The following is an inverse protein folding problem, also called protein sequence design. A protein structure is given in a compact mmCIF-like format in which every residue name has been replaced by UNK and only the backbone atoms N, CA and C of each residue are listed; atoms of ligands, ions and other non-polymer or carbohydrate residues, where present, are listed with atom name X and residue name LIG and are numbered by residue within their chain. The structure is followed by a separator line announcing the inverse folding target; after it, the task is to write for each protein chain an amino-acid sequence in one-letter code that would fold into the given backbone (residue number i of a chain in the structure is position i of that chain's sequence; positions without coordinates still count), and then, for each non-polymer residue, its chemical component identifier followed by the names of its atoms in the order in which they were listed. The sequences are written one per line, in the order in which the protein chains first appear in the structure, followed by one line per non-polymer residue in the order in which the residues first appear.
data_IF_155204741914
#
_entry.id   IF_155204741914
#
_cell.length_a   1.000
_cell.length_b   1.000
_cell.length_c   1.000
_cell.angle_alpha   90.00
_cell.angle_beta   90.00
_cell.angle_gamma   90.00
#
_symmetry.space_group_name_H-M   'P 1'
#
loop_
_entity.id
_entity.type
_entity.pdbx_description
1 polymer ?
#
# COMPACT_ATOMS: atom_id res chain seq x y z
N UNK A 1 35.58 -25.11 -32.32
CA UNK A 1 34.77 -24.04 -32.34
C UNK A 1 35.90 -22.89 -31.40
N UNK A 2 35.77 -21.58 -31.70
CA UNK A 2 36.36 -20.77 -30.88
C UNK A 2 35.71 -20.71 -29.34
N UNK A 3 36.08 -20.92 -28.24
CA UNK A 3 35.38 -21.14 -27.15
C UNK A 3 34.83 -19.38 -26.76
N UNK A 4 33.79 -19.38 -26.35
CA UNK A 4 33.28 -18.47 -26.20
C UNK A 4 34.04 -17.76 -24.83
N UNK A 5 34.91 -16.61 -24.35
CA UNK A 5 35.31 -16.84 -23.45
C UNK A 5 34.40 -15.54 -22.38
N UNK A 6 34.30 -16.54 -21.15
CA UNK A 6 33.40 -15.56 -20.29
C UNK A 6 33.97 -14.82 -19.66
N UNK A 7 33.09 -13.60 -20.22
CA UNK A 7 33.28 -12.31 -19.27
C UNK A 7 32.86 -12.51 -17.49
N UNK A 8 33.74 -12.17 -16.73
CA UNK A 8 33.44 -11.89 -15.43
C UNK A 8 33.75 -10.71 -15.11
N UNK A 9 32.87 -10.05 -13.93
CA UNK A 9 32.87 -8.65 -13.24
C UNK A 9 32.99 -8.89 -12.27
N UNK A 10 33.64 -8.14 -11.12
CA UNK A 10 33.62 -7.94 -9.75
C UNK A 10 32.35 -8.11 -8.91
N UNK A 11 31.77 -6.58 -9.54
CA UNK A 11 30.20 -6.33 -9.27
C UNK A 11 29.50 -6.58 -10.18
N UNK A 12 28.37 -7.44 -9.80
CA UNK A 12 27.43 -8.18 -11.35
C UNK A 12 26.32 -8.54 -10.67
N UNK A 13 25.26 -7.78 -11.17
CA UNK A 13 23.48 -8.10 -10.66
C UNK A 13 22.94 -9.09 -11.54
N UNK A 14 22.62 -10.13 -10.99
CA UNK A 14 21.15 -11.34 -11.72
C UNK A 14 19.91 -10.62 -10.83
N UNK A 15 19.42 -10.05 -12.25
CA UNK A 15 17.81 -9.21 -11.94
C UNK A 15 17.29 -10.96 -11.25
N UNK A 16 16.95 -11.07 -10.27
CA UNK A 16 15.62 -12.37 -10.04
C UNK A 16 14.59 -12.56 -10.20
N UNK A 17 13.63 -11.26 -9.60
CA UNK A 17 12.51 -10.99 -9.61
C UNK A 17 12.24 -9.23 -9.04
N UNK A 18 11.00 -8.79 -8.85
CA UNK A 18 10.15 -8.45 -8.17
C UNK A 18 9.31 -8.72 -6.66
N UNK A 19 9.97 -8.39 -5.83
CA UNK A 19 9.04 -9.02 -4.74
C UNK A 19 7.89 -8.54 -4.78
N UNK A 20 8.25 -7.29 -4.47
CA UNK A 20 6.63 -6.67 -4.54
C UNK A 20 6.78 -5.59 -5.66
N UNK A 21 5.62 -5.30 -5.72
CA UNK A 21 4.89 -4.21 -6.55
C UNK A 21 5.17 -4.70 -8.19
N UNK A 22 4.74 -5.34 -8.34
CA UNK A 22 4.45 -5.68 -10.19
C UNK A 22 4.11 -4.51 -10.85
N UNK A 23 5.12 -4.54 -12.40
CA UNK A 23 5.21 -3.62 -13.24
C UNK A 23 3.58 -3.10 -13.27
N UNK A 24 3.48 -1.69 -13.41
CA UNK A 24 2.28 -1.01 -14.11
C UNK A 24 1.35 -1.03 -12.93
N UNK A 25 1.71 -1.53 -11.66
CA UNK A 25 1.19 -1.47 -10.30
C UNK A 25 0.27 0.28 -10.02
N UNK A 26 -1.12 -0.04 -9.81
CA UNK A 26 -1.78 1.32 -9.67
C UNK A 26 -1.56 2.17 -8.49
N UNK A 27 -1.53 3.31 -7.89
CA UNK A 27 -1.20 3.58 -7.09
C UNK A 27 -2.76 5.53 -7.07
N UNK A 28 -2.89 5.49 -5.87
CA UNK A 28 -3.38 6.96 -5.72
C UNK A 28 -2.39 7.76 -5.42
N UNK A 29 -2.71 9.29 -6.23
CA UNK A 29 -1.76 10.37 -5.39
C UNK A 29 -1.03 10.38 -4.10
N UNK A 30 0.09 10.27 -4.24
CA UNK A 30 0.58 10.89 -2.94
C UNK A 30 0.69 9.09 -2.09
N UNK A 31 0.07 8.09 -2.86
CA UNK A 31 0.52 6.54 -1.87
C UNK A 31 2.24 6.51 -1.68
N UNK A 32 2.42 6.22 -0.67
CA UNK A 32 3.51 5.47 0.26
C UNK A 32 3.64 4.16 0.26
N UNK A 33 4.42 3.52 -1.12
CA UNK A 33 4.35 2.07 -1.33
C UNK A 33 6.47 1.85 -0.64
N UNK A 34 6.31 0.60 -0.62
CA UNK A 34 7.86 -0.28 -0.16
C UNK A 34 8.19 -0.88 -1.73
N UNK A 35 8.74 -0.58 -2.47
CA UNK A 35 9.37 -1.65 -3.87
C UNK A 35 10.47 -2.51 -3.32
N UNK A 36 10.59 -3.70 -3.43
CA UNK A 36 11.61 -5.06 -3.43
C UNK A 36 11.86 -5.53 -4.39
N UNK A 37 13.35 -5.25 -4.71
CA UNK A 37 13.14 -6.24 -5.61
C UNK A 37 14.51 -7.45 -5.01
N UNK A 38 14.38 -8.96 -6.11
CA UNK A 38 15.21 -9.90 -5.69
C UNK A 38 16.46 -9.93 -5.90
N UNK A 39 17.48 -9.54 -6.11
CA UNK A 39 18.84 -9.36 -6.41
C UNK A 39 19.98 -10.54 -6.69
N UNK A 40 20.79 -11.30 -7.70
CA UNK A 40 21.68 -12.49 -7.32
C UNK A 40 23.39 -11.94 -7.71
N UNK A 41 24.23 -12.07 -6.48
CA UNK A 41 25.77 -11.49 -6.87
C UNK A 41 25.80 -12.31 -8.09
N UNK A 42 26.05 -11.87 -9.01
CA UNK A 42 26.57 -13.04 -10.13
C UNK A 42 28.25 -12.61 -10.28
N UNK A 43 28.69 -11.94 -9.41
CA UNK A 43 30.08 -11.46 -9.54
C UNK A 43 31.22 -11.77 -9.24
N UNK A 44 32.43 -11.88 -8.85
CA UNK A 44 33.46 -12.33 -8.04
C UNK A 44 33.11 -11.81 -6.92
N UNK A 45 33.27 -10.37 -6.85
CA UNK A 45 33.37 -9.84 -5.34
C UNK A 45 31.79 -10.07 -4.43
N UNK A 46 32.71 -9.76 -2.79
CA UNK A 46 31.22 -10.01 -2.02
C UNK A 46 30.60 -8.63 -1.69
N UNK A 47 29.25 -8.62 -2.28
CA UNK A 47 28.47 -6.93 -1.68
C UNK A 47 28.48 -6.32 -0.25
N UNK A 48 29.02 -5.70 0.17
CA UNK A 48 29.00 -5.25 2.03
C UNK A 48 27.82 -4.48 2.19
N UNK A 49 27.53 -4.29 3.10
CA UNK A 49 26.82 -3.01 3.55
C UNK A 49 27.08 -1.46 3.13
N UNK A 50 28.41 -1.84 3.25
CA UNK A 50 28.59 -0.54 2.55
C UNK A 50 27.93 0.04 0.73
N UNK A 51 27.87 -1.23 0.67
CA UNK A 51 27.41 -1.37 -0.91
C UNK A 51 25.64 0.20 -0.71
N UNK A 52 25.43 0.58 -1.91
CA UNK A 52 23.83 1.14 -1.59
C UNK A 52 23.27 0.83 -2.78
N UNK A 53 22.05 0.67 -2.98
CA UNK A 53 21.05 0.76 -3.78
C UNK A 53 20.26 2.23 -3.91
N UNK A 54 20.98 2.99 -5.37
CA UNK A 54 20.59 3.67 -6.00
C UNK A 54 20.13 4.38 -7.05
N UNK A 55 19.13 5.41 -6.94
CA UNK A 55 18.52 6.03 -7.94
C UNK A 55 19.34 6.85 -9.10
N UNK A 56 19.29 6.17 -10.54
CA UNK A 56 19.93 6.48 -11.63
C UNK A 56 19.64 6.81 -12.51
N UNK A 57 18.26 7.51 -12.34
CA UNK A 57 17.18 8.23 -13.51
C UNK A 57 15.75 8.00 -13.53
N UNK A 58 15.08 8.53 -14.36
CA UNK A 58 13.81 8.17 -14.59
C UNK A 58 12.70 9.15 -13.52
N UNK A 59 11.63 9.11 -13.30
CA UNK A 59 11.19 9.68 -12.20
C UNK A 59 11.71 9.08 -10.55
N UNK A 60 11.88 9.88 -9.84
CA UNK A 60 12.14 9.99 -8.35
C UNK A 60 11.52 9.19 -7.31
N UNK A 61 9.64 8.95 -7.60
CA UNK A 61 9.03 8.96 -6.63
C UNK A 61 9.29 9.25 -4.89
N UNK A 62 9.21 10.44 -5.36
CA UNK A 62 9.87 11.13 -3.60
C UNK A 62 10.86 11.56 -3.07
N UNK A 63 11.87 11.34 -2.05
CA UNK A 63 13.29 12.22 -1.88
C UNK A 63 14.18 11.19 -1.47
N UNK A 64 13.57 9.50 -1.33
CA UNK A 64 15.07 8.52 -1.37
C UNK A 64 15.85 8.42 -2.27
N UNK A 65 16.91 8.59 -2.46
CA UNK A 65 17.86 8.64 -3.54
C UNK A 65 18.68 7.60 -3.25
N UNK A 66 19.07 7.25 -1.79
CA UNK A 66 20.02 6.22 -1.74
C UNK A 66 19.71 5.48 -0.52
N UNK A 67 20.05 3.92 -0.70
CA UNK A 67 19.96 2.91 0.59
C UNK A 67 20.84 1.94 0.64
N UNK A 68 21.78 1.78 2.09
CA UNK A 68 22.36 0.53 2.18
C UNK A 68 22.34 -0.65 1.70
N UNK A 69 22.55 -1.36 1.23
CA UNK A 69 22.35 -3.04 1.22
C UNK A 69 22.33 -3.97 3.03
N UNK A 70 21.41 -4.59 2.88
CA UNK A 70 20.73 -5.10 4.35
C UNK A 70 21.82 -5.76 5.15
N UNK A 71 22.86 -6.33 3.87
CA UNK A 71 23.91 -7.11 5.01
C UNK A 71 24.89 -7.92 3.81
N UNK A 72 25.97 -8.75 3.91
CA UNK A 72 27.13 -8.96 2.89
C UNK A 72 26.08 -10.18 2.18
N UNK A 73 26.29 -9.88 1.13
CA UNK A 73 25.89 -10.95 -0.70
C UNK A 73 27.72 -11.73 -1.00
N UNK A 74 27.83 -12.48 -0.64
CA UNK A 74 28.54 -13.52 -1.61
C UNK A 74 27.83 -13.79 -2.59
N UNK A 75 29.10 -14.12 -3.48
CA UNK A 75 29.32 -14.66 -4.96
C UNK A 75 28.19 -16.21 -4.63
N UNK A 76 27.38 -15.67 -5.75
CA UNK A 76 25.87 -16.65 -5.74
C UNK A 76 24.33 -16.32 -4.88
N UNK A 77 24.92 -15.56 -3.81
CA UNK A 77 23.58 -15.19 -2.71
C UNK A 77 22.99 -14.18 -3.12
N UNK A 78 21.49 -14.05 -3.11
CA UNK A 78 20.28 -13.57 -3.36
C UNK A 78 20.54 -12.25 -1.71
N UNK A 79 19.76 -11.37 -2.35
CA UNK A 79 19.44 -10.32 -1.55
C UNK A 79 18.03 -9.94 -2.12
N UNK A 80 17.51 -9.42 -0.78
CA UNK A 80 16.00 -8.38 -0.96
C UNK A 80 16.61 -7.32 -0.92
N UNK A 81 16.24 -6.30 -1.60
CA UNK A 81 17.11 -4.52 -1.33
C UNK A 81 15.19 -4.05 -1.69
N UNK A 82 15.25 -2.96 -0.79
CA UNK A 82 14.27 -2.03 -0.59
C UNK A 82 14.14 -0.64 -0.83
N UNK A 83 13.36 0.09 -0.80
CA UNK A 83 12.94 1.28 -0.74
C UNK A 83 11.73 2.00 -0.72
N UNK A 84 11.75 2.50 0.17
CA UNK A 84 10.18 3.21 -0.23
C UNK A 84 10.32 4.47 -1.06
N UNK A 85 9.02 4.38 -1.47
CA UNK A 85 8.88 5.71 -2.64
C UNK A 85 7.52 6.23 -2.44
N UNK A 86 7.43 7.74 -3.21
CA UNK A 86 5.70 8.23 -2.99
C UNK A 86 5.56 8.14 -4.43
N UNK A 87 4.11 7.73 -4.19
CA UNK A 87 3.68 8.29 -5.48
C UNK A 87 3.44 9.57 -6.28
N UNK A 88 3.25 10.25 -7.51
CA UNK A 88 3.77 11.85 -7.92
C UNK A 88 1.95 12.20 -7.75
N UNK A 89 1.84 13.21 -7.15
CA UNK A 89 0.23 13.65 -7.20
C UNK A 89 -0.22 13.91 -8.15
N UNK A 90 0.60 13.85 -9.61
CA UNK A 90 -0.14 13.88 -11.41
C UNK A 90 -0.28 12.43 -11.40
N UNK A 91 -1.69 12.37 -11.71
CA UNK A 91 -2.15 11.33 -12.69
C UNK A 91 -0.72 10.94 -13.99
N UNK A 92 -0.29 9.56 -14.05
CA UNK A 92 0.95 9.54 -15.20
C UNK A 92 1.03 7.83 -15.00
N UNK A 93 1.95 7.37 -16.37
CA UNK A 93 2.78 6.15 -15.88
C UNK A 93 4.12 6.97 -15.44
N UNK A 94 4.62 5.99 -14.74
CA UNK A 94 5.85 6.64 -13.97
C UNK A 94 7.05 5.44 -14.17
N UNK A 95 8.07 5.84 -14.59
CA UNK A 95 9.27 4.12 -14.39
C UNK A 95 10.74 5.12 -13.54
N UNK A 96 11.22 4.71 -12.32
CA UNK A 96 12.29 5.05 -11.55
C UNK A 96 13.18 3.65 -11.50
N UNK A 97 14.38 4.83 -12.29
CA UNK A 97 15.35 3.32 -12.26
C UNK A 97 16.65 3.65 -11.45
N UNK A 98 17.07 2.50 -11.16
CA UNK A 98 17.74 1.84 -9.93
C UNK A 98 18.91 0.84 -10.18
N UNK A 99 20.03 1.25 -9.46
CA UNK A 99 21.16 0.63 -9.54
C UNK A 99 22.00 0.43 -7.95
N UNK A 100 22.90 -0.65 -8.42
CA UNK A 100 23.90 -0.93 -6.78
C UNK A 100 25.09 0.26 -7.43
N UNK A 101 25.91 0.49 -5.90
CA UNK A 101 26.76 1.26 -6.38
C UNK A 101 27.83 0.99 -5.53
N UNK A 102 29.42 0.49 -5.94
CA UNK A 102 30.10 -0.01 -5.08
C UNK A 102 30.37 1.28 -4.03
N UNK A 103 31.61 0.88 -3.07
CA UNK A 103 32.22 1.54 -1.90
C UNK A 103 32.88 2.61 -3.06
N UNK A 104 33.81 2.61 -3.88
CA UNK A 104 34.56 3.74 -4.82
C UNK A 104 33.59 4.34 -5.98
N UNK A 105 32.53 4.18 -5.25
CA UNK A 105 31.65 4.96 -6.24
C UNK A 105 31.33 4.83 -7.81
N UNK A 106 31.23 3.41 -8.22
CA UNK A 106 31.17 2.96 -9.36
C UNK A 106 29.88 2.63 -9.64
N UNK A 107 28.85 2.65 -10.43
CA UNK A 107 27.25 2.11 -10.79
C UNK A 107 27.62 0.73 -11.47
N UNK A 108 26.79 -0.44 -10.96
CA UNK A 108 26.92 -1.79 -11.80
C UNK A 108 25.26 -2.06 -11.55
N UNK A 109 25.05 -2.76 -12.45
CA UNK A 109 23.62 -3.51 -12.38
C UNK A 109 23.33 -4.67 -13.26
N UNK A 110 22.49 -4.90 -13.69
CA UNK A 110 21.98 -6.79 -14.80
C UNK A 110 22.61 -6.14 -16.14
N UNK A 111 22.60 -7.66 -16.88
CA UNK A 111 23.12 -7.47 -18.03
C UNK A 111 24.35 -7.95 -18.37
N UNK A 112 24.62 -8.31 -19.40
CA UNK A 112 25.83 -8.75 -20.26
C UNK A 112 27.35 -7.70 -20.14
N UNK A 113 27.12 -6.46 -19.62
CA UNK A 113 27.97 -5.32 -19.58
C UNK A 113 28.32 -4.84 -18.05
N UNK A 114 26.96 -5.95 -17.33
CA UNK A 114 26.89 -5.27 -15.66
C UNK A 114 26.25 -3.51 -15.61
N UNK A 115 25.77 -3.04 -16.45
CA UNK A 115 25.17 -1.56 -16.40
C UNK A 115 23.67 -0.95 -16.85
N UNK A 116 23.03 -2.37 -16.59
CA UNK A 116 21.61 -2.10 -16.76
C UNK A 116 20.81 -1.79 -15.74
N UNK A 117 20.40 -0.64 -15.31
CA UNK A 117 19.42 -0.54 -14.10
C UNK A 117 17.81 -1.30 -14.46
N UNK A 118 17.89 -1.87 -13.45
CA UNK A 118 16.46 -2.26 -13.03
C UNK A 118 15.24 -0.87 -12.36
N UNK A 119 14.19 -1.60 -12.33
CA UNK A 119 13.64 -0.31 -12.51
C UNK A 119 11.86 -0.71 -11.34
N UNK A 120 11.22 0.55 -11.36
CA UNK A 120 9.68 0.15 -10.42
C UNK A 120 8.95 0.71 -11.81
N UNK A 121 7.70 0.56 -11.97
CA UNK A 121 6.99 0.91 -12.98
C UNK A 121 6.06 1.30 -12.39
N UNK A 122 4.80 2.32 -11.91
CA UNK A 122 3.62 2.27 -11.76
C UNK A 122 2.49 2.84 -12.95
N UNK A 123 1.53 3.55 -12.66
CA UNK A 123 0.18 4.11 -12.72
C UNK A 123 -0.09 4.84 -11.80
N UNK A 124 -0.21 6.44 -12.10
CA UNK A 124 -0.85 7.14 -10.85
C UNK A 124 -2.17 7.55 -11.34
N UNK A 125 -3.18 6.48 -10.67
CA UNK A 125 -4.56 7.16 -11.51
C UNK A 125 -5.40 7.24 -9.93
N UNK A 126 -6.40 8.17 -10.43
CA UNK A 126 -7.93 7.99 -9.39
C UNK A 126 -8.35 6.16 -9.56
N UNK A 127 -8.14 5.82 -8.32
CA UNK A 127 -8.87 4.89 -8.11
C UNK A 127 -10.19 4.81 -7.27
N UNK A 128 -10.95 4.09 -7.60
CA UNK A 128 -12.62 4.41 -7.71
C UNK A 128 -13.03 3.88 -6.21
N UNK A 129 -12.25 3.33 -5.17
CA UNK A 129 -12.49 2.69 -4.07
C UNK A 129 -11.75 2.53 -3.14
N UNK A 130 -11.90 3.31 -1.79
CA UNK A 130 -11.05 3.38 -0.60
C UNK A 130 -11.87 2.02 0.36
N UNK A 131 -10.60 1.55 0.94
CA UNK A 131 -11.47 0.37 2.37
C UNK A 131 -11.73 1.23 3.48
N UNK A 132 -12.42 0.46 3.95
CA UNK A 132 -13.21 1.20 5.61
C UNK A 132 -12.78 0.55 6.45
N UNK A 133 -12.58 0.79 7.57
CA UNK A 133 -12.12 -0.12 8.57
C UNK A 133 -12.75 0.60 9.66
N UNK A 134 -13.80 -0.01 10.50
CA UNK A 134 -14.53 0.29 12.21
C UNK A 134 -14.78 -1.38 12.76
N UNK A 135 -14.96 -0.84 14.19
CA UNK A 135 -15.36 -1.33 14.61
C UNK A 135 -16.71 -1.26 15.51
N UNK A 136 -17.36 -1.81 16.53
CA UNK A 136 -18.54 -2.08 16.95
C UNK A 136 -18.32 -2.41 18.52
N UNK A 137 -18.86 -1.74 19.86
CA UNK A 137 -18.86 -1.84 20.68
C UNK A 137 -20.27 -2.66 21.09
N UNK A 138 -20.54 -3.69 21.96
CA UNK A 138 -21.63 -4.00 22.14
C UNK A 138 -21.63 -4.43 23.63
N UNK A 139 -22.58 -3.66 24.52
CA UNK A 139 -22.60 -3.24 25.69
C UNK A 139 -23.07 -4.19 26.32
N UNK A 140 -23.94 -5.63 25.51
CA UNK A 140 -24.01 -6.77 25.99
C UNK A 140 -23.80 -8.05 25.61
N UNK A 141 -23.89 -9.22 26.47
CA UNK A 141 -23.44 -10.87 26.00
C UNK A 141 -24.04 -10.89 24.67
N UNK A 142 -25.57 -10.38 24.09
CA UNK A 142 -25.75 -10.69 22.97
C UNK A 142 -25.77 -9.77 22.11
N UNK A 143 -24.80 -10.01 20.67
CA UNK A 143 -24.47 -9.24 19.55
C UNK A 143 -25.55 -9.66 18.78
N UNK A 144 -26.40 -9.00 17.97
CA UNK A 144 -27.32 -9.39 17.09
C UNK A 144 -26.59 -9.01 15.91
N UNK A 145 -27.32 -9.73 14.43
CA UNK A 145 -26.65 -9.34 13.41
C UNK A 145 -26.94 -7.84 13.03
N UNK A 146 -26.13 -7.39 12.54
CA UNK A 146 -26.51 -6.02 12.25
C UNK A 146 -26.82 -5.64 10.72
N UNK A 147 -27.30 -4.66 10.64
CA UNK A 147 -27.27 -3.82 8.56
C UNK A 147 -26.02 -2.95 9.14
N UNK A 148 -25.12 -2.75 8.65
CA UNK A 148 -24.19 -1.62 8.39
C UNK A 148 -24.47 -0.51 7.59
N UNK A 149 -24.94 0.79 7.65
CA UNK A 149 -25.26 1.40 6.58
C UNK A 149 -24.04 2.58 6.45
N UNK A 150 -23.82 3.37 5.13
CA UNK A 150 -22.95 4.24 4.61
C UNK A 150 -23.71 4.92 3.77
N UNK A 151 -24.18 6.43 4.32
CA UNK A 151 -24.66 7.25 3.70
C UNK A 151 -23.85 8.39 3.20
N UNK A 152 -23.47 8.49 1.78
CA UNK A 152 -23.29 9.24 1.15
C UNK A 152 -23.55 10.92 1.57
N UNK A 153 -22.88 11.65 1.63
CA UNK A 153 -22.75 13.18 2.51
C UNK A 153 -23.57 14.40 1.01
N UNK A 154 -23.01 13.80 0.15
CA UNK A 154 -23.23 15.06 -1.06
C UNK A 154 -24.51 14.31 -2.28
N UNK A 155 -24.75 12.99 -2.09
CA UNK A 155 -26.22 12.61 -2.48
C UNK A 155 -27.53 11.96 -1.97
N UNK A 156 -26.60 12.01 -0.83
CA UNK A 156 -27.62 10.33 0.21
C UNK A 156 -28.21 9.14 -0.28
N UNK A 157 -27.05 9.08 -1.24
CA UNK A 157 -27.04 7.47 -1.63
C UNK A 157 -26.51 6.77 -0.64
N UNK A 158 -27.28 5.53 -0.38
CA UNK A 158 -27.13 4.46 0.76
C UNK A 158 -26.52 3.22 0.23
N UNK A 159 -25.36 2.58 1.03
CA UNK A 159 -24.39 1.59 0.62
C UNK A 159 -24.56 0.75 1.86
N UNK A 160 -25.25 -0.43 1.99
CA UNK A 160 -25.76 -1.26 3.43
C UNK A 160 -24.60 -2.90 2.85
N UNK A 161 -24.02 -3.32 4.23
CA UNK A 161 -23.35 -4.71 4.43
C UNK A 161 -23.97 -5.17 5.21
N UNK A 162 -24.05 -6.45 5.54
CA UNK A 162 -24.63 -7.29 6.89
C UNK A 162 -23.04 -8.07 7.38
N UNK A 163 -23.26 -7.45 8.81
CA UNK A 163 -22.98 -7.64 9.49
C UNK A 163 -23.18 -9.03 10.90
N UNK A 164 -22.27 -10.36 9.98
CA UNK A 164 -22.79 -11.56 10.96
C UNK A 164 -22.45 -11.03 12.89
N UNK A 165 -23.56 -11.68 13.45
CA UNK A 165 -23.73 -12.04 14.92
C UNK A 165 -22.03 -12.18 15.49
N UNK A 166 -21.61 -11.73 16.49
CA UNK A 166 -20.37 -11.72 17.36
C UNK A 166 -19.25 -11.40 16.39
N UNK A 167 -19.49 -10.29 15.26
CA UNK A 167 -18.16 -9.46 14.45
C UNK A 167 -18.20 -8.59 15.03
N UNK A 168 -17.08 -8.46 15.53
CA UNK A 168 -16.72 -6.82 16.39
C UNK A 168 -16.27 -5.85 15.65
N UNK A 169 -15.92 -6.21 14.33
CA UNK A 169 -15.22 -5.61 13.04
C UNK A 169 -15.48 -5.59 12.02
N UNK A 170 -15.48 -4.71 10.66
CA UNK A 170 -15.46 -4.63 9.64
C UNK A 170 -14.22 -4.26 8.65
N UNK A 171 -14.26 -4.73 7.30
CA UNK A 171 -13.36 -4.04 6.52
C UNK A 171 -14.23 -4.26 4.93
N UNK A 172 -14.57 -3.02 4.11
CA UNK A 172 -15.46 -2.96 3.52
C UNK A 172 -14.87 -1.86 2.23
N UNK A 173 -15.32 -1.97 1.15
CA UNK A 173 -14.59 -1.45 -0.04
C UNK A 173 -16.48 0.15 -0.34
N UNK A 174 -15.98 1.13 -0.36
CA UNK A 174 -16.43 2.61 -0.22
C UNK A 174 -16.26 2.50 -1.64
N UNK A 175 -16.55 3.83 -2.78
CA UNK A 175 -16.39 4.88 -3.58
C UNK A 175 -16.02 5.90 -2.56
N UNK A 176 -15.30 6.79 -3.67
CA UNK A 176 -14.60 7.66 -3.19
C UNK A 176 -16.20 8.78 -3.32
N UNK A 177 -15.96 9.38 -1.68
CA UNK A 177 -16.93 10.62 -1.05
C UNK A 177 -16.93 11.04 0.25
N UNK A 178 -17.90 11.53 0.55
CA UNK A 178 -17.62 12.05 2.45
C UNK A 178 -19.07 11.52 2.20
N UNK A 179 -18.63 10.35 3.48
CA UNK A 179 -20.09 9.24 3.77
C UNK A 179 -20.27 9.57 5.50
N UNK A 180 -21.28 9.43 6.10
CA UNK A 180 -21.97 9.00 7.55
C UNK A 180 -21.83 7.76 7.28
N UNK A 181 -21.65 7.34 8.57
CA UNK A 181 -21.75 5.91 9.09
C UNK A 181 -22.83 5.64 10.39
N UNK A 182 -23.32 4.74 10.37
CA UNK A 182 -24.00 4.14 11.39
C UNK A 182 -24.45 2.81 11.21
N UNK A 183 -24.78 1.92 12.02
CA UNK A 183 -25.21 0.31 11.62
C UNK A 183 -27.12 -0.03 12.75
N UNK A 184 -27.66 -0.79 11.83
CA UNK A 184 -28.95 -0.64 12.80
C UNK A 184 -29.19 -2.70 13.02
N UNK A 185 -30.13 -2.90 13.63
CA UNK A 185 -30.11 -4.03 14.15
C UNK A 185 -31.70 -4.49 13.57
N UNK A 186 -31.96 -4.95 12.07
CA UNK A 186 -33.46 -5.20 11.79
C UNK A 186 -33.95 -6.23 12.70
N UNK A 187 -35.54 -6.36 13.03
CA UNK A 187 -35.96 -6.91 13.57
C UNK A 187 -36.36 -7.07 14.85
N UNK A 188 -35.10 -5.96 15.60
CA UNK A 188 -35.29 -5.90 16.93
C UNK A 188 -36.15 -4.39 17.19
N UNK A 189 -37.01 -4.41 18.47
CA UNK A 189 -37.49 -3.34 18.84
C UNK A 189 -36.89 -2.26 19.50
N UNK A 190 -35.44 -2.13 18.95
CA UNK A 190 -34.28 -1.33 19.28
C UNK A 190 -34.80 -0.10 18.47
N UNK A 191 -35.58 1.14 18.90
CA UNK A 191 -35.87 2.68 18.15
C UNK A 191 -34.62 2.95 17.95
N UNK A 192 -33.55 3.05 17.15
CA UNK A 192 -32.45 3.63 16.88
C UNK A 192 -31.32 2.92 16.22
N UNK A 193 -29.96 3.35 16.24
CA UNK A 193 -28.85 2.85 15.55
C UNK A 193 -27.79 3.19 16.33
N UNK A 194 -26.66 1.77 16.13
CA UNK A 194 -25.21 2.59 16.57
C UNK A 194 -24.67 3.55 15.80
N UNK A 195 -24.27 4.12 16.67
CA UNK A 195 -23.48 5.48 15.80
C UNK A 195 -21.94 5.50 16.66
N UNK A 196 -21.42 6.76 16.53
CA UNK A 196 -20.12 7.05 17.28
C UNK A 196 -20.09 7.62 18.59
N UNK A 197 -19.10 7.62 19.06
CA UNK A 197 -19.26 7.92 20.47
C UNK A 197 -19.80 9.07 21.42
N UNK A 198 -20.25 10.24 20.56
CA UNK A 198 -20.84 11.85 20.34
C UNK A 198 -22.74 11.40 20.16
N UNK A 199 -23.15 10.42 19.80
CA UNK A 199 -24.05 9.98 20.10
C UNK A 199 -24.89 10.36 18.47
N UNK A 200 -24.05 10.85 17.16
CA UNK A 200 -24.16 11.37 15.86
C UNK A 200 -23.83 10.43 14.85
N UNK A 201 -23.84 10.11 13.48
CA UNK A 201 -23.20 9.19 12.56
C UNK A 201 -21.59 9.91 12.75
N UNK A 202 -20.94 8.61 12.24
CA UNK A 202 -20.04 9.08 11.92
C UNK A 202 -19.61 9.38 10.39
N UNK A 203 -18.94 10.94 10.46
CA UNK A 203 -18.50 11.19 9.26
C UNK A 203 -17.12 10.94 9.42
N UNK A 204 -16.90 10.70 7.28
CA UNK A 204 -15.55 10.23 7.08
C UNK A 204 -15.48 10.84 5.59
N UNK A 205 -13.87 10.65 5.29
CA UNK A 205 -13.85 10.55 3.85
C UNK A 205 -13.18 9.67 3.03
N UNK A 206 -13.76 8.98 2.28
CA UNK A 206 -13.12 8.22 1.41
C UNK A 206 -12.30 8.19 0.40
N UNK A 207 -11.19 8.24 0.04
CA UNK A 207 -10.28 8.33 -0.81
C UNK A 207 -10.02 6.54 -1.81
N UNK A 208 -9.69 6.92 -2.96
CA UNK A 208 -9.19 5.30 -3.83
C UNK A 208 -8.04 5.02 -3.61
N UNK A 209 -7.68 3.81 -3.36
CA UNK A 209 -6.77 3.41 -2.85
C UNK A 209 -6.08 3.28 -1.26
N UNK A 210 -6.58 3.88 -0.66
CA UNK A 210 -6.59 4.07 0.71
C UNK A 210 -7.32 3.43 1.60
N UNK A 211 -7.10 3.19 2.88
CA UNK A 211 -7.05 2.53 4.14
C UNK A 211 -7.85 3.95 4.58
N UNK A 212 -9.19 3.81 5.14
CA UNK A 212 -9.28 4.85 6.23
C UNK A 212 -9.88 4.02 7.41
N UNK A 213 -9.47 3.89 8.46
CA UNK A 213 -9.53 3.21 9.98
C UNK A 213 -10.20 4.16 11.30
N UNK A 214 -10.64 3.11 12.29
CA UNK A 214 -11.10 4.26 13.08
C UNK A 214 -12.83 4.64 13.12
N UNK A 215 -13.63 4.14 12.15
CA UNK A 215 -15.02 4.42 11.60
C UNK A 215 -15.51 3.50 12.80
N UNK A 216 -15.44 3.42 14.46
CA UNK A 216 -16.07 3.00 15.28
C UNK A 216 -17.21 3.54 15.26
N UNK A 217 -18.75 2.38 15.59
CA UNK A 217 -19.62 2.45 15.75
C UNK A 217 -20.00 2.27 17.40
N UNK A 218 -19.99 2.47 18.48
CA UNK A 218 -19.51 2.64 19.66
C UNK A 218 -20.41 2.74 20.36
N UNK A 219 -21.45 3.45 20.74
CA UNK A 219 -22.76 3.81 21.10
C UNK A 219 -24.23 3.61 20.41
N UNK A 220 -25.23 3.69 21.14
CA UNK A 220 -26.25 3.30 21.05
C UNK A 220 -27.41 4.57 21.12
N UNK A 221 -27.75 4.86 19.69
CA UNK A 221 -28.36 6.80 19.65
C UNK A 221 -29.97 6.28 19.61
N UNK A 222 -31.03 6.57 20.28
CA UNK A 222 -32.63 6.62 19.86
C UNK A 222 -33.24 7.32 19.09
N UNK A 223 -31.97 8.63 18.53
CA UNK A 223 -32.11 9.63 17.35
C UNK A 223 -30.86 9.79 16.64
N UNK A 224 -30.69 8.51 15.65
CA UNK A 224 -29.70 8.46 14.92
C UNK A 224 -29.62 8.92 14.06
N UNK A 225 -30.70 9.73 13.34
CA UNK A 225 -30.50 10.84 12.24
C UNK A 225 -29.91 12.28 12.07
N UNK A 226 -28.88 12.15 13.43
CA UNK A 226 -28.19 13.13 14.15
C UNK A 226 -26.94 13.33 13.26
N UNK A 227 -27.07 13.97 12.31
CA UNK A 227 -25.39 14.35 11.39
C UNK A 227 -24.36 15.27 11.75
N UNK A 228 -23.52 14.49 12.81
CA UNK A 228 -22.54 14.95 13.44
C UNK A 228 -21.78 15.84 12.50
N UNK A 229 -21.11 17.15 12.62
CA UNK A 229 -20.63 18.16 12.32
C UNK A 229 -19.10 17.22 11.58
#
# INVERSE_FOLDING_TARGET
MPTATTVSYCDWVTFVKDVSIPDGTKFAPGDTFTKTWRLKNRGTCTWTPDYMLVFSGGDSMGGTTAVRLPGYVAPGQTVDVSVTLTAPDKRGHYTGYWMLRNTYGVLFGYGDSANKAFYVDINVENLPHGEVKGSFYYPSEFNPPLTLYFENADTGEIIQFAIPESTPSYSVLLPNGTYYAYAWAPGYELQGAYVNDNLTMKRFVVRGGKTTSGINLTDWSPYPHSRGE
#
